data_IF_470295797529
#
_entry.id   IF_470295797529
#
_cell.length_a   1.000
_cell.length_b   1.000
_cell.length_c   1.000
_cell.angle_alpha   90.00
_cell.angle_beta   90.00
_cell.angle_gamma   90.00
#
_symmetry.space_group_name_H-M   'P 1'
#
loop_
_entity.id
_entity.type
_entity.pdbx_description
1 polymer ?
#
# COMPACT_ATOMS: atom_id res chain seq x y z
N UNK A 1 10.86 0.33 11.44
CA UNK A 1 10.36 -0.52 9.98
C UNK A 1 9.24 -0.53 9.46
N UNK A 2 8.80 -1.89 10.38
CA UNK A 2 7.48 -2.43 9.60
C UNK A 2 6.07 -1.46 9.78
N UNK A 3 6.12 -0.76 10.75
CA UNK A 3 5.08 0.06 11.41
C UNK A 3 4.82 1.32 10.59
N UNK A 4 6.31 1.78 10.36
CA UNK A 4 6.60 3.17 8.90
C UNK A 4 6.34 3.14 8.08
N UNK A 5 6.58 1.36 7.43
CA UNK A 5 6.32 1.27 5.94
C UNK A 5 4.80 1.33 5.60
N UNK A 6 4.45 0.34 6.82
CA UNK A 6 2.96 -0.20 6.09
C UNK A 6 1.82 0.79 6.36
N UNK A 7 2.01 2.13 7.89
CA UNK A 7 1.53 2.91 7.74
C UNK A 7 1.43 3.88 6.83
N UNK A 8 2.79 4.07 6.54
CA UNK A 8 3.08 5.10 5.33
C UNK A 8 2.51 5.35 4.20
N UNK A 9 2.45 3.68 3.79
CA UNK A 9 2.26 3.21 2.57
C UNK A 9 -0.15 3.34 2.19
N UNK A 10 -0.38 3.53 3.59
CA UNK A 10 -1.68 3.53 3.20
C UNK A 10 -1.81 4.95 2.57
N UNK A 11 -1.17 5.82 2.75
CA UNK A 11 -1.63 7.16 2.52
C UNK A 11 -1.68 8.10 0.65
N UNK A 12 -0.84 6.68 0.38
CA UNK A 12 -0.21 6.57 -1.11
C UNK A 12 -0.83 6.08 -2.28
N UNK A 13 -0.93 6.00 -3.27
CA UNK A 13 -1.69 5.18 -4.12
C UNK A 13 -0.89 3.56 -4.42
N UNK A 14 0.30 4.06 -4.80
CA UNK A 14 1.57 3.03 -4.65
C UNK A 14 1.95 2.21 -3.73
N UNK A 15 1.35 3.07 -2.50
CA UNK A 15 2.26 1.94 -1.39
C UNK A 15 1.45 0.37 -1.12
N UNK A 16 -0.03 0.44 -1.49
CA UNK A 16 -0.47 -1.13 -1.48
C UNK A 16 -1.02 -1.22 -2.44
N UNK A 17 -1.76 -2.60 -2.82
CA UNK A 17 -2.02 -3.03 -3.97
C UNK A 17 -3.81 -2.28 -4.53
N UNK A 18 -4.30 -2.71 -3.13
CA UNK A 18 -5.38 -2.07 -2.58
C UNK A 18 -6.14 -1.03 -2.83
N UNK A 19 -4.83 0.38 -2.74
CA UNK A 19 -4.92 1.72 -2.52
C UNK A 19 -5.22 2.39 -4.33
N UNK A 20 -4.31 1.35 -5.32
CA UNK A 20 -4.29 1.25 -6.66
C UNK A 20 -5.46 1.20 -7.23
N UNK A 21 -6.36 -0.24 -6.96
CA UNK A 21 -7.83 -0.74 -7.31
C UNK A 21 -8.55 0.37 -6.97
N UNK A 22 -8.36 0.95 -5.25
CA UNK A 22 -9.84 1.53 -4.93
C UNK A 22 -9.68 2.96 -5.58
N UNK A 23 -8.48 3.94 -5.89
CA UNK A 23 -8.26 4.83 -6.79
C UNK A 23 -8.61 4.82 -8.35
N UNK A 24 -8.57 3.41 -8.44
CA UNK A 24 -8.59 3.42 -10.50
C UNK A 24 -10.14 2.95 -10.45
N UNK A 25 -11.19 2.21 -9.27
CA UNK A 25 -12.52 2.81 -9.53
C UNK A 25 -13.00 4.04 -9.03
N UNK A 26 -12.07 4.60 -8.52
CA UNK A 26 -13.08 6.03 -7.79
C UNK A 26 -12.54 6.76 -9.25
N UNK A 27 -11.67 6.63 -9.70
CA UNK A 27 -11.10 7.79 -10.68
C UNK A 27 -10.39 8.82 -10.12
N UNK A 28 -9.72 8.50 -8.72
CA UNK A 28 -8.63 9.59 -8.40
C UNK A 28 -7.40 9.41 -8.87
N UNK A 29 -6.63 10.43 -9.07
CA UNK A 29 -5.18 10.25 -9.18
C UNK A 29 -4.67 10.42 -8.05
N UNK A 30 -3.39 10.61 -8.04
CA UNK A 30 -2.47 10.31 -6.93
C UNK A 30 -2.70 11.58 -6.09
N UNK A 31 -2.36 12.95 -6.08
CA UNK A 31 -3.03 14.13 -5.35
C UNK A 31 -4.43 13.91 -4.57
N UNK A 32 -4.94 13.62 -5.62
CA UNK A 32 -6.91 13.42 -4.76
C UNK A 32 -6.44 12.38 -3.73
N UNK A 33 -6.12 10.96 -4.19
CA UNK A 33 -5.70 10.02 -3.14
C UNK A 33 -5.25 10.72 -2.09
N UNK A 34 -3.82 11.01 -1.99
CA UNK A 34 -2.97 11.44 -1.24
C UNK A 34 -4.37 12.34 0.16
N UNK A 35 -4.69 13.36 -0.84
CA UNK A 35 -5.59 14.81 0.19
C UNK A 35 -6.43 13.99 0.52
N UNK A 36 -6.90 12.75 0.14
CA UNK A 36 -8.27 12.01 0.84
C UNK A 36 -8.09 11.19 2.17
N UNK A 37 -6.67 10.43 1.73
CA UNK A 37 -6.16 9.54 3.00
C UNK A 37 -5.08 10.07 4.03
N UNK A 38 -4.64 11.43 3.50
CA UNK A 38 -3.39 11.98 4.61
C UNK A 38 -4.33 12.47 5.79
N UNK A 39 -5.50 13.18 5.81
CA UNK A 39 -6.01 13.45 7.21
C UNK A 39 -6.38 12.51 8.20
N UNK A 40 -6.78 11.08 7.31
CA UNK A 40 -6.99 10.08 8.40
C UNK A 40 -5.58 8.99 8.79
N UNK A 41 -5.01 9.18 7.97
CA UNK A 41 -3.62 7.95 7.73
C UNK A 41 -2.01 8.86 8.31
N UNK A 42 -2.10 9.72 8.34
CA UNK A 42 -0.74 10.76 9.10
C UNK A 42 -1.21 10.99 10.29
N UNK A 43 -2.48 11.36 11.28
CA UNK A 43 -2.52 10.86 12.56
C UNK A 43 -2.14 9.69 12.99
N UNK A 44 -2.49 8.54 12.38
CA UNK A 44 -2.45 7.21 12.48
C UNK A 44 -0.90 7.29 12.83
N UNK A 45 0.06 7.20 11.72
CA UNK A 45 0.98 7.57 11.11
C UNK A 45 1.81 8.02 12.74
N UNK A 46 1.29 9.22 12.87
CA UNK A 46 1.91 9.60 14.33
C UNK A 46 1.55 8.47 15.45
N UNK A 47 0.59 8.59 15.29
CA UNK A 47 0.38 7.58 16.61
C UNK A 47 1.32 6.38 17.12
N UNK A 48 0.83 5.65 16.21
CA UNK A 48 1.72 4.50 15.48
C UNK A 48 3.46 4.67 15.85
N UNK A 49 3.95 5.48 15.35
CA UNK A 49 5.40 6.17 15.36
C UNK A 49 5.98 6.80 17.05
N UNK A 50 4.78 7.20 17.49
CA UNK A 50 4.76 7.80 19.13
C UNK A 50 4.95 6.57 20.33
N UNK A 51 4.08 5.18 19.64
CA UNK A 51 3.79 3.90 20.40
C UNK A 51 5.02 3.44 20.33
N UNK A 52 5.94 3.34 19.08
CA UNK A 52 7.32 2.84 19.03
C UNK A 52 8.22 3.25 20.13
N UNK A 53 8.31 4.77 19.84
CA UNK A 53 9.09 5.75 20.91
C UNK A 53 9.10 5.31 22.23
N UNK A 54 7.29 5.12 22.46
CA UNK A 54 6.94 5.11 24.14
C UNK A 54 7.95 4.02 24.80
N UNK A 55 7.46 2.89 23.57
CA UNK A 55 8.20 0.91 24.09
C UNK A 55 9.11 1.06 23.95
N UNK A 56 10.42 1.53 23.29
CA UNK A 56 11.44 2.05 23.44
C UNK A 56 11.74 2.55 24.31
N UNK A 57 11.49 3.51 24.95
CA UNK A 57 11.73 4.62 26.09
C UNK A 57 11.37 3.82 27.12
N UNK A 58 10.81 3.00 27.23
CA UNK A 58 9.67 2.70 28.49
C UNK A 58 10.62 1.12 28.89
N UNK A 59 11.20 0.71 27.53
CA UNK A 59 11.45 -0.80 27.63
C UNK A 59 10.73 -1.82 27.88
N UNK A 60 9.20 -1.61 27.99
CA UNK A 60 8.03 -2.53 28.00
C UNK A 60 7.97 -3.45 26.98
N UNK A 61 7.77 -4.95 26.83
CA UNK A 61 7.34 -6.12 26.30
C UNK A 61 8.94 -6.30 25.37
N UNK A 62 10.33 -5.94 26.03
CA UNK A 62 11.50 -6.17 25.75
C UNK A 62 11.98 -5.60 24.52
N UNK A 63 11.36 -4.17 24.31
CA UNK A 63 11.62 -2.99 23.34
C UNK A 63 12.60 -2.35 24.14
N UNK A 64 13.69 -2.06 23.87
CA UNK A 64 14.40 -1.15 23.79
C UNK A 64 16.14 -1.84 24.34
N UNK A 65 15.89 -3.20 24.37
CA UNK A 65 16.88 -4.59 24.65
C UNK A 65 18.09 -3.79 23.90
N UNK A 66 19.49 -4.15 24.63
CA UNK A 66 20.41 -3.41 23.41
C UNK A 66 20.91 -5.08 22.84
N UNK A 67 21.32 -4.99 21.19
CA UNK A 67 21.81 -6.21 20.98
C UNK A 67 23.20 -6.81 21.81
N UNK A 68 22.60 -8.44 21.66
CA UNK A 68 24.12 -8.84 22.12
C UNK A 68 25.68 -8.63 21.91
N UNK A 69 26.47 -8.20 22.57
CA UNK A 69 27.75 -7.52 21.89
C UNK A 69 28.43 -8.06 21.05
N UNK A 70 28.72 -9.46 21.02
CA UNK A 70 28.47 -10.33 19.91
C UNK A 70 28.30 -9.77 18.32
N UNK A 71 26.58 -10.03 18.30
CA UNK A 71 25.90 -9.33 17.01
C UNK A 71 26.30 -7.92 16.86
N UNK A 72 25.97 -6.96 17.68
CA UNK A 72 26.41 -5.70 16.82
C UNK A 72 28.27 -5.63 16.88
N UNK A 73 29.07 -6.27 17.23
CA UNK A 73 30.55 -6.60 16.99
C UNK A 73 30.50 -7.18 15.00
N UNK A 74 29.65 -7.95 15.30
CA UNK A 74 29.88 -8.57 13.74
C UNK A 74 29.24 -7.57 13.28
N UNK A 75 27.72 -7.19 12.73
CA UNK A 75 27.27 -5.99 12.13
C UNK A 75 28.06 -4.77 11.86
N UNK A 76 28.61 -4.53 12.73
CA UNK A 76 29.92 -2.99 12.90
C UNK A 76 30.81 -3.28 11.60
N UNK A 77 31.46 -4.56 11.79
CA UNK A 77 32.32 -4.98 10.92
C UNK A 77 31.89 -5.59 9.52
N UNK A 78 30.88 -6.22 9.33
CA UNK A 78 30.05 -6.15 8.41
C UNK A 78 29.84 -4.57 7.69
N UNK A 79 29.33 -3.59 7.97
CA UNK A 79 29.21 -2.59 7.69
C UNK A 79 30.33 -1.40 7.43
N UNK A 80 31.06 -1.94 8.53
CA UNK A 80 32.88 -1.28 8.24
C UNK A 80 33.49 -1.76 6.98
N UNK A 81 33.32 -3.22 6.69
CA UNK A 81 33.50 -3.96 5.24
C UNK A 81 32.97 -3.53 4.17
N UNK A 82 31.83 -3.00 3.98
CA UNK A 82 31.13 -2.76 3.11
C UNK A 82 31.18 -1.03 2.53
N UNK A 83 31.30 -0.45 3.63
CA UNK A 83 32.04 1.07 3.82
C UNK A 83 33.02 1.03 2.88
N UNK A 84 33.93 0.13 3.67
CA UNK A 84 35.41 0.35 3.17
C UNK A 84 35.50 -0.36 1.50
N UNK A 85 34.43 -1.44 1.19
CA UNK A 85 34.30 -1.85 -0.08
C UNK A 85 33.72 -0.85 -0.92
N UNK A 86 32.90 0.28 -0.75
CA UNK A 86 32.17 1.04 -1.38
C UNK A 86 33.22 2.21 -2.31
N UNK A 87 32.60 1.21 -3.94
CA UNK A 87 33.38 2.17 -4.71
C UNK A 87 32.58 3.11 -5.35
N UNK A 88 33.02 4.30 -5.76
CA UNK A 88 32.51 5.66 -6.44
C UNK A 88 31.19 4.67 -7.63
N UNK A 89 31.05 3.29 -8.42
CA UNK A 89 30.43 2.80 -8.76
C UNK A 89 28.89 2.58 -7.91
N UNK A 90 29.38 2.27 -6.83
CA UNK A 90 28.19 2.53 -5.65
C UNK A 90 27.90 3.23 -5.32
N UNK A 91 28.00 4.15 -5.27
CA UNK A 91 27.80 5.58 -4.87
C UNK A 91 26.60 6.13 -6.09
N UNK A 92 27.64 5.91 -6.54
CA UNK A 92 26.47 6.42 -8.58
C UNK A 92 25.69 5.62 -8.75
N UNK A 93 25.39 4.29 -8.18
CA UNK A 93 23.76 3.74 -8.12
C UNK A 93 23.47 3.88 -6.81
N UNK A 94 23.94 4.26 -6.15
CA UNK A 94 22.75 5.04 -4.99
C UNK A 94 22.10 6.20 -5.31
N UNK A 95 22.87 6.95 -6.21
CA UNK A 95 22.52 8.51 -6.67
C UNK A 95 21.58 8.21 -7.61
N UNK A 96 22.28 7.03 -8.81
CA UNK A 96 20.66 6.55 -10.01
C UNK A 96 19.51 6.66 -8.99
N UNK A 97 19.11 5.58 -8.07
CA UNK A 97 18.63 4.91 -7.48
C UNK A 97 17.49 6.24 -7.01
N UNK A 98 17.96 7.46 -6.02
CA UNK A 98 17.72 8.27 -5.37
C UNK A 98 16.70 9.71 -6.26
N UNK A 99 17.43 9.67 -7.80
CA UNK A 99 16.68 10.46 -8.65
C UNK A 99 16.09 10.25 -9.46
N UNK A 100 16.04 8.45 -9.34
CA UNK A 100 15.01 7.73 -10.00
C UNK A 100 13.99 7.66 -8.66
N UNK A 101 13.71 7.65 -7.71
CA UNK A 101 13.03 8.09 -7.14
C UNK A 101 12.21 8.69 -7.16
N UNK A 102 12.62 10.45 -6.77
CA UNK A 102 12.53 11.44 -7.01
C UNK A 102 11.61 11.85 -8.43
N UNK A 103 12.02 11.28 -9.27
CA UNK A 103 11.65 11.17 -10.35
C UNK A 103 10.18 10.74 -10.66
N UNK A 104 10.11 9.25 -9.81
CA UNK A 104 8.82 8.26 -9.35
C UNK A 104 7.83 9.53 -9.42
N UNK A 105 8.04 9.91 -7.86
CA UNK A 105 7.11 10.68 -6.99
C UNK A 105 7.02 12.04 -7.72
N UNK A 106 7.87 12.31 -8.48
CA UNK A 106 7.37 13.81 -9.52
C UNK A 106 6.06 13.23 -10.52
N UNK A 107 6.39 12.48 -11.12
CA UNK A 107 5.68 11.69 -12.39
C UNK A 107 4.45 11.54 -11.71
N UNK A 108 4.59 11.33 -10.35
CA UNK A 108 3.30 10.69 -9.62
C UNK A 108 2.43 11.73 -9.81
N UNK A 109 3.22 12.72 -8.57
CA UNK A 109 1.87 14.03 -7.94
C UNK A 109 1.69 14.97 -9.36
N UNK A 110 2.48 14.80 -10.51
CA UNK A 110 1.71 15.69 -11.67
C UNK A 110 1.02 14.95 -12.77
N UNK A 111 0.71 13.78 -12.35
CA UNK A 111 -0.05 12.68 -13.31
C UNK A 111 0.30 12.93 -14.67
N UNK A 112 1.77 12.63 -15.09
CA UNK A 112 2.89 12.64 -16.13
C UNK A 112 2.03 11.25 -17.28
N UNK A 113 2.12 10.50 -16.64
CA UNK A 113 1.18 9.33 -17.53
C UNK A 113 0.47 8.12 -16.52
N UNK A 114 0.16 7.20 -16.85
CA UNK A 114 -0.66 5.90 -16.39
C UNK A 114 0.07 5.75 -15.52
N UNK A 115 -0.05 4.99 -14.13
CA UNK A 115 1.24 4.61 -13.21
C UNK A 115 1.44 3.60 -13.23
N UNK A 116 1.35 2.48 -14.49
CA UNK A 116 2.06 1.40 -15.13
C UNK A 116 3.11 1.41 -15.68
N UNK A 117 2.67 3.11 -16.96
CA UNK A 117 3.81 3.35 -17.47
C UNK A 117 5.22 4.41 -16.90
N UNK A 118 4.66 4.87 -15.91
CA UNK A 118 5.45 5.62 -15.08
C UNK A 118 6.44 4.47 -14.29
N UNK A 119 5.50 3.33 -13.78
CA UNK A 119 6.63 1.77 -13.11
C UNK A 119 7.65 1.47 -13.59
N UNK A 120 6.92 1.12 -15.24
CA UNK A 120 8.38 0.68 -16.73
C UNK A 120 8.90 1.92 -16.73
N UNK A 121 8.72 2.99 -16.60
CA UNK A 121 9.91 4.19 -16.54
C UNK A 121 11.12 3.80 -15.50
N UNK A 122 10.84 3.52 -14.50
CA UNK A 122 11.24 3.37 -13.30
C UNK A 122 12.21 1.64 -13.68
N UNK A 123 11.56 1.00 -13.98
CA UNK A 123 12.67 -0.40 -14.35
C UNK A 123 13.23 0.08 -15.38
N UNK A 124 12.89 0.98 -16.18
CA UNK A 124 13.99 1.20 -17.60
C UNK A 124 15.23 2.08 -16.80
N UNK A 125 14.90 2.57 -16.20
CA UNK A 125 16.02 3.56 -15.54
C UNK A 125 16.63 3.17 -14.71
N UNK A 126 16.30 1.98 -13.98
CA UNK A 126 17.04 1.22 -12.86
C UNK A 126 17.94 0.22 -13.36
N UNK A 127 17.50 -0.28 -14.53
CA UNK A 127 18.29 -1.24 -14.90
C UNK A 127 19.36 -0.69 -16.27
N UNK A 128 18.88 0.29 -16.63
CA UNK A 128 20.16 0.91 -17.88
C UNK A 128 21.56 1.76 -17.12
N UNK A 129 21.12 2.11 -16.01
CA UNK A 129 21.82 3.16 -15.34
C UNK A 129 22.63 2.63 -14.64
N UNK A 130 22.37 1.19 -13.99
CA UNK A 130 22.74 0.16 -12.97
C UNK A 130 23.52 -0.52 -13.75
N UNK A 131 23.42 -0.60 -15.05
CA UNK A 131 24.34 -1.64 -15.92
C UNK A 131 23.84 -3.45 -16.15
N UNK A 132 22.70 -3.70 -15.70
CA UNK A 132 21.61 -4.60 -15.96
C UNK A 132 20.87 -4.75 -17.08
N UNK A 133 22.11 -5.79 -17.77
CA UNK A 133 21.60 -6.00 -19.43
C UNK A 133 21.48 -7.24 -19.76
N UNK A 134 22.34 -8.40 -18.31
CA UNK A 134 22.00 -9.71 -18.74
C UNK A 134 20.61 -9.92 -18.18
N UNK A 135 20.07 -10.40 -19.62
CA UNK A 135 18.97 -11.67 -19.09
C UNK A 135 18.43 -12.60 -18.60
N UNK A 136 19.63 -12.76 -17.44
CA UNK A 136 19.28 -14.00 -16.67
C UNK A 136 18.96 -13.07 -15.31
N UNK A 137 19.41 -11.83 -14.93
CA UNK A 137 19.39 -11.30 -13.89
C UNK A 137 17.76 -10.70 -14.36
N UNK A 138 17.49 -9.78 -15.30
CA UNK A 138 16.12 -9.71 -15.37
C UNK A 138 15.00 -10.67 -15.37
N UNK A 139 15.08 -11.93 -15.76
CA UNK A 139 14.85 -12.58 -15.61
C UNK A 139 14.05 -13.55 -14.69
N UNK A 140 15.59 -13.57 -13.78
CA UNK A 140 15.26 -13.74 -12.16
C UNK A 140 14.16 -13.01 -11.73
N UNK A 141 14.18 -11.45 -11.67
CA UNK A 141 13.71 -10.67 -10.93
C UNK A 141 12.30 -10.88 -11.36
N UNK A 142 11.65 -11.08 -12.64
CA UNK A 142 10.48 -11.50 -13.28
C UNK A 142 9.88 -12.40 -12.74
N UNK A 143 10.40 -13.95 -12.51
CA UNK A 143 10.33 -15.23 -11.64
C UNK A 143 10.16 -15.05 -10.11
N UNK A 144 10.88 -14.03 -9.67
CA UNK A 144 10.40 -13.63 -7.98
C UNK A 144 9.29 -12.96 -8.10
N UNK A 145 8.86 -12.07 -9.20
CA UNK A 145 7.08 -11.42 -9.20
C UNK A 145 6.45 -11.92 -9.69
N UNK A 146 6.45 -13.41 -10.24
CA UNK A 146 5.47 -14.11 -11.08
C UNK A 146 4.60 -14.61 -9.81
N UNK A 147 4.73 -15.50 -8.57
CA UNK A 147 3.82 -15.70 -7.92
C UNK A 147 3.05 -14.67 -7.24
N UNK A 148 3.48 -13.84 -7.04
CA UNK A 148 2.32 -12.34 -6.60
C UNK A 148 1.67 -12.34 -7.75
N UNK A 149 2.21 -11.74 -8.72
CA UNK A 149 1.50 -11.68 -9.96
C UNK A 149 0.19 -12.44 -10.16
N UNK A 150 0.41 -13.47 -10.21
CA UNK A 150 -0.71 -14.84 -10.21
C UNK A 150 -1.34 -14.87 -8.90
N UNK A 151 -1.02 -14.67 -7.57
CA UNK A 151 -2.30 -14.75 -6.69
C UNK A 151 -3.21 -13.66 -6.87
N UNK A 152 -2.46 -12.07 -7.66
CA UNK A 152 -3.15 -11.14 -7.56
C UNK A 152 -4.41 -11.46 -9.03
N UNK A 153 -4.23 -12.29 -10.00
CA UNK A 153 -4.96 -12.82 -11.12
C UNK A 153 -6.26 -13.77 -10.67
N UNK A 154 -5.74 -14.60 -9.80
CA UNK A 154 -6.43 -15.46 -9.34
C UNK A 154 -7.70 -14.60 -8.12
N UNK A 155 -7.43 -13.85 -7.51
CA UNK A 155 -8.13 -13.27 -6.65
C UNK A 155 -8.79 -12.12 -7.60
N UNK A 156 -8.95 -11.65 -8.46
CA UNK A 156 -9.43 -11.15 -9.22
C UNK A 156 -10.58 -11.67 -10.12
N UNK A 157 -9.97 -13.06 -10.35
CA UNK A 157 -10.84 -13.56 -10.91
C UNK A 157 -12.10 -14.58 -9.61
N UNK A 158 -11.52 -14.84 -8.57
CA UNK A 158 -12.75 -15.14 -7.40
C UNK A 158 -13.37 -13.74 -7.62
N UNK A 159 -13.07 -12.72 -7.40
CA UNK A 159 -13.59 -11.44 -7.09
C UNK A 159 -14.91 -11.54 -8.15
N UNK A 160 -14.14 -11.03 -9.28
CA UNK A 160 -14.97 -11.53 -10.54
C UNK A 160 -16.28 -12.25 -10.41
N UNK A 161 -16.09 -13.60 -9.70
CA UNK A 161 -17.15 -14.89 -9.59
C UNK A 161 -18.10 -14.16 -8.59
N UNK A 162 -17.76 -13.98 -7.45
CA UNK A 162 -18.33 -13.57 -6.09
C UNK A 162 -19.31 -12.35 -6.69
N UNK A 163 -18.87 -11.16 -7.02
CA UNK A 163 -19.29 -9.92 -7.83
C UNK A 163 -20.71 -10.30 -9.07
N UNK A 164 -20.11 -11.33 -9.77
CA UNK A 164 -21.71 -11.88 -10.10
C UNK A 164 -22.46 -12.48 -9.65
N UNK A 165 -22.12 -13.40 -8.69
CA UNK A 165 -23.04 -13.89 -8.28
C UNK A 165 -23.81 -13.16 -6.97
N UNK A 166 -23.52 -12.53 -6.82
CA UNK A 166 -24.19 -10.84 -5.80
C UNK A 166 -23.93 -11.28 -4.18
N UNK A 167 -22.70 -11.94 -3.77
CA UNK A 167 -22.01 -12.95 -2.69
C UNK A 167 -22.04 -11.72 -1.24
N UNK A 168 -22.11 -10.68 -1.53
CA UNK A 168 -21.98 -9.35 -0.55
C UNK A 168 -22.85 -8.78 -0.95
N UNK A 169 -23.85 -8.28 -1.99
CA UNK A 169 -24.67 -7.75 -2.09
C UNK A 169 -25.80 -7.42 -0.54
N UNK A 170 -26.01 -8.50 -0.53
CA UNK A 170 -27.14 -8.58 1.27
C UNK A 170 -26.62 -7.80 2.08
N UNK A 171 -25.19 -8.19 2.93
CA UNK A 171 -24.28 -7.08 3.37
C UNK A 171 -24.12 -5.44 3.13
N UNK A 172 -23.53 -5.53 1.89
CA UNK A 172 -23.57 -4.27 1.24
C UNK A 172 -25.14 -3.25 1.67
N UNK A 173 -26.11 -3.92 1.55
CA UNK A 173 -27.29 -3.61 1.63
C UNK A 173 -27.64 -3.07 2.63
N UNK A 174 -27.90 -4.11 3.56
CA UNK A 174 -27.98 -3.82 4.83
C UNK A 174 -27.01 -2.54 5.17
N UNK A 175 -25.96 -2.20 4.98
CA UNK A 175 -25.47 -1.20 5.69
C UNK A 175 -25.95 -0.11 4.90
N UNK A 176 -26.12 0.13 3.77
CA UNK A 176 -26.40 1.07 2.96
C UNK A 176 -28.08 1.48 3.19
N UNK A 177 -28.40 0.57 4.08
CA UNK A 177 -30.05 0.67 4.81
C UNK A 177 -29.46 1.87 5.90
N UNK A 178 -28.69 1.57 5.78
CA UNK A 178 -28.29 2.78 7.81
C UNK A 178 -28.15 4.08 7.16
N UNK A 179 -28.46 5.43 8.39
CA UNK A 179 -28.30 6.44 7.95
C UNK A 179 -26.58 6.75 7.75
N UNK A 180 -27.16 8.05 6.10
CA UNK A 180 -25.49 8.05 5.84
C UNK A 180 -24.32 8.60 6.69
N UNK A 181 -24.87 8.86 8.00
CA UNK A 181 -23.74 9.38 8.89
C UNK A 181 -23.00 8.21 9.82
N UNK A 182 -24.03 7.16 9.52
CA UNK A 182 -23.04 5.75 10.30
C UNK A 182 -22.52 4.87 9.00
N UNK A 183 -23.26 4.90 8.25
CA UNK A 183 -22.04 3.97 6.59
C UNK A 183 -21.10 4.28 7.20
N UNK A 184 -20.03 5.33 6.51
CA UNK A 184 -18.75 5.26 6.50
C UNK A 184 -18.39 4.41 7.99
N UNK A 185 -18.90 4.71 9.20
CA UNK A 185 -17.95 3.81 10.42
C UNK A 185 -18.62 2.65 10.35
N UNK A 186 -19.42 2.05 10.36
CA UNK A 186 -19.72 0.62 9.90
C UNK A 186 -18.77 0.06 8.85
N UNK A 187 -19.09 0.53 7.04
CA UNK A 187 -17.73 0.41 6.54
C UNK A 187 -16.46 -0.04 6.89
N UNK A 188 -15.80 1.25 7.67
CA UNK A 188 -15.22 0.71 8.15
C UNK A 188 -14.11 -0.53 9.34
N UNK A 189 -15.36 -0.91 9.96
CA UNK A 189 -15.41 -1.49 10.95
C UNK A 189 -15.87 -3.44 10.12
N UNK A 190 -16.43 -2.99 9.30
CA UNK A 190 -16.60 -4.33 8.28
C UNK A 190 -15.59 -5.00 7.78
N UNK A 191 -15.01 -3.98 7.23
CA UNK A 191 -13.64 -4.09 6.19
C UNK A 191 -12.59 -4.08 7.01
N UNK A 192 -12.27 -3.77 8.25
CA UNK A 192 -11.57 -4.09 9.30
C UNK A 192 -11.51 -5.12 9.87
N UNK A 193 -12.69 -5.97 10.01
CA UNK A 193 -12.82 -7.84 10.30
C UNK A 193 -12.73 -8.27 9.60
N UNK A 194 -13.22 -7.70 8.40
CA UNK A 194 -13.30 -9.16 7.53
C UNK A 194 -11.49 -9.16 6.65
N UNK A 195 -10.77 -8.04 6.64
CA UNK A 195 -9.40 -7.61 6.06
C UNK A 195 -8.50 -8.48 7.45
N UNK A 196 -8.80 -8.43 8.91
CA UNK A 196 -8.10 -9.46 9.60
C UNK A 196 -8.26 -10.67 9.24
N UNK A 197 -9.04 -11.53 8.47
CA UNK A 197 -9.53 -12.78 8.71
C UNK A 197 -8.93 -13.11 7.46
N UNK A 198 -9.02 -12.18 6.50
CA UNK A 198 -9.03 -12.22 4.74
C UNK A 198 -7.78 -11.56 4.19
N UNK A 199 -7.19 -11.39 2.90
CA UNK A 199 -6.60 -10.85 2.01
C UNK A 199 -7.21 -9.68 1.56
N UNK A 200 -6.40 -8.11 2.20
CA UNK A 200 -6.79 -6.89 1.99
C UNK A 200 -7.18 -6.24 0.37
N UNK A 201 -6.65 -6.53 -0.61
CA UNK A 201 -7.34 -6.39 -1.41
C UNK A 201 -8.33 -7.54 -1.88
N UNK A 202 -8.61 -8.49 -1.82
CA UNK A 202 -9.96 -9.15 -1.69
C UNK A 202 -10.68 -8.15 -1.12
N UNK A 203 -10.65 -8.04 -0.16
CA UNK A 203 -11.81 -7.25 0.59
C UNK A 203 -12.07 -5.73 0.54
N UNK A 204 -10.96 -5.14 -0.53
CA UNK A 204 -10.85 -3.78 -0.92
C UNK A 204 -11.29 -3.64 -1.99
N UNK A 205 -11.56 -4.82 -3.17
CA UNK A 205 -11.97 -5.21 -4.53
C UNK A 205 -13.54 -5.48 -4.15
N UNK A 206 -14.21 -6.85 -3.42
CA UNK A 206 -15.49 -6.69 -3.48
C UNK A 206 -16.28 -5.41 -3.04
N UNK A 207 -15.39 -4.73 -1.82
CA UNK A 207 -16.41 -3.83 -1.32
C UNK A 207 -16.17 -2.49 -2.15
N UNK A 208 -15.73 -2.25 -2.92
CA UNK A 208 -15.14 -1.06 -3.85
C UNK A 208 -16.14 -1.36 -4.80
N UNK A 209 -15.98 -2.43 -5.92
CA UNK A 209 -17.05 -2.81 -6.57
C UNK A 209 -18.43 -2.46 -6.26
N UNK A 210 -19.32 -3.22 -5.41
CA UNK A 210 -20.60 -2.82 -4.90
C UNK A 210 -20.93 -1.36 -4.57
N UNK A 211 -20.20 -1.02 -3.87
CA UNK A 211 -20.42 0.73 -3.84
C UNK A 211 -20.33 1.62 -5.09
N UNK A 212 -19.74 1.22 -6.20
CA UNK A 212 -19.43 1.68 -7.54
C UNK A 212 -20.79 1.28 -8.30
N UNK A 213 -21.33 0.18 -8.00
CA UNK A 213 -22.42 -0.59 -8.33
C UNK A 213 -23.83 0.38 -8.15
N UNK A 214 -23.47 0.54 -6.72
CA UNK A 214 -24.34 1.74 -6.20
C UNK A 214 -24.71 3.03 -6.17
N UNK A 215 -23.35 3.63 -6.99
CA UNK A 215 -23.43 5.02 -7.23
C UNK A 215 -24.07 4.86 -8.82
N UNK A 216 -23.44 3.88 -9.65
CA UNK A 216 -24.15 3.68 -10.88
C UNK A 216 -25.60 3.51 -10.96
N UNK A 217 -25.81 2.93 -10.22
CA UNK A 217 -27.53 2.45 -9.98
C UNK A 217 -28.11 3.66 -8.97
N UNK A 218 -27.12 5.27 -8.95
CA UNK A 218 -27.85 6.12 -8.43
C UNK A 218 -28.89 5.77 -6.92
N UNK A 219 -28.30 4.92 -6.06
CA UNK A 219 -28.49 5.10 -4.94
C UNK A 219 -27.52 5.85 -4.11
N UNK A 220 -26.81 5.84 -4.29
CA UNK A 220 -25.64 6.86 -3.74
C UNK A 220 -25.25 7.89 -4.62
N UNK A 221 -24.52 9.07 -4.25
CA UNK A 221 -24.11 10.31 -4.71
C UNK A 221 -22.44 10.09 -4.53
N UNK A 222 -22.15 11.07 -5.57
CA UNK A 222 -20.00 10.91 -5.37
C UNK A 222 -19.82 11.36 -4.11
N UNK A 223 -20.33 12.40 -3.28
CA UNK A 223 -19.83 12.67 -2.35
C UNK A 223 -19.63 11.22 -1.49
N UNK A 224 -20.66 10.76 -1.47
CA UNK A 224 -21.01 9.75 -0.39
C UNK A 224 -19.99 8.57 -0.83
N UNK A 225 -20.14 8.14 -1.75
CA UNK A 225 -18.73 7.10 -2.47
C UNK A 225 -17.42 7.54 -2.27
N UNK A 226 -17.19 8.95 -2.48
CA UNK A 226 -15.84 8.86 -1.78
C UNK A 226 -15.90 8.64 -0.63
N UNK A 227 -16.78 9.35 0.36
CA UNK A 227 -16.58 8.75 1.90
C UNK A 227 -16.65 7.22 1.96
N UNK A 228 -17.17 6.78 1.38
CA UNK A 228 -17.74 4.96 1.43
C UNK A 228 -16.06 4.49 0.97
N UNK A 229 -15.42 5.10 0.04
CA UNK A 229 -14.12 4.60 -0.49
C UNK A 229 -12.96 4.74 0.37
N UNK A 230 -13.31 5.92 1.09
CA UNK A 230 -12.18 6.46 2.13
C UNK A 230 -12.05 5.31 3.36
N UNK A 231 -13.62 4.99 3.65
CA UNK A 231 -13.85 4.05 5.05
C UNK A 231 -13.20 2.61 4.58
N UNK A 232 -13.64 2.40 3.42
CA UNK A 232 -13.11 1.23 2.86
C UNK A 232 -11.44 0.86 3.07
N UNK A 233 -10.77 1.95 2.15
CA UNK A 233 -9.12 2.00 2.35
C UNK A 233 -8.74 2.27 3.33
N UNK A 234 -9.17 2.55 4.42
CA UNK A 234 -8.79 2.63 5.75
C UNK A 234 -9.47 1.59 6.34
N UNK A 235 -10.35 1.13 6.28
CA UNK A 235 -10.96 0.08 6.92
C UNK A 235 -10.00 -1.48 6.65
N UNK A 236 -9.79 -1.29 5.35
CA UNK A 236 -8.56 -2.94 4.93
C UNK A 236 -6.95 -2.41 5.74
N UNK A 237 -6.98 -1.24 5.65
CA UNK A 237 -5.47 -0.85 5.66
C UNK A 237 -4.97 -1.10 7.55
N UNK A 238 -5.53 -0.36 7.82
CA UNK A 238 -5.28 0.29 9.35
C UNK A 238 -5.39 -0.74 10.50
N UNK A 239 -6.36 -2.09 10.34
CA UNK A 239 -6.21 -3.03 11.26
C UNK A 239 -5.77 -3.63 10.95
N UNK A 240 -5.02 -4.55 9.47
CA UNK A 240 -4.12 -5.00 9.55
C UNK A 240 -2.43 -4.93 10.09
N UNK A 241 -2.49 -3.60 10.53
CA UNK A 241 -0.90 -3.18 11.12
C UNK A 241 -1.28 -3.79 12.53
N UNK A 242 -2.34 -3.79 13.36
CA UNK A 242 -2.19 -3.70 14.33
C UNK A 242 -2.35 -5.18 14.92
#
# INVERSE_FOLDING_TARGET
GAVGTALGGVCTLVGEPQNLLIATVAGWDFQTFFLYMAPITMPVLACGLITCVLLEVTGWFGYGALMPENVRQVLTRFDEGQQAAATARSRAKLQIQAITAVILVFALAFHLAAVGLIGLLVIVLLTAFNGITDEHEIGHAFQEALPFTALLVVFFAIVAVIHEQHLFTPVIESVLAMSSEVRPAMFFLANGILSAISDNVFVATVYISEIDAALKAGEIDRAEFDRLAIAINTGTNLPSVA
#
